data_IF_263794160086
#
_entry.id   IF_263794160086
#
_cell.length_a   1.000
_cell.length_b   1.000
_cell.length_c   1.000
_cell.angle_alpha   90.00
_cell.angle_beta   90.00
_cell.angle_gamma   90.00
#
_symmetry.space_group_name_H-M   'P 1'
#
loop_
_entity.id
_entity.type
_entity.pdbx_description
1 polymer ?
#
# COMPACT_ATOMS: atom_id res chain seq x y z
N UNK A 1 36.95 4.56 7.35
CA UNK A 1 35.49 5.33 7.08
C UNK A 1 34.13 4.56 7.17
N UNK A 2 33.54 5.57 8.93
CA UNK A 2 32.03 4.88 8.95
C UNK A 2 31.59 5.72 7.70
N UNK A 3 30.92 4.42 7.23
CA UNK A 3 30.00 4.34 6.18
C UNK A 3 29.01 4.99 6.51
N UNK A 4 28.36 6.28 6.82
CA UNK A 4 26.87 6.79 6.94
C UNK A 4 25.80 6.42 6.00
N UNK A 5 24.71 5.75 6.46
CA UNK A 5 23.52 5.65 5.56
C UNK A 5 23.02 6.83 5.26
N UNK A 6 22.68 6.91 3.67
CA UNK A 6 21.68 8.01 3.23
C UNK A 6 20.44 8.43 4.07
N UNK A 7 20.41 9.20 4.13
CA UNK A 7 18.44 10.00 4.85
C UNK A 7 17.45 9.22 4.18
N UNK A 8 17.78 8.52 2.80
CA UNK A 8 16.94 7.45 2.28
C UNK A 8 17.20 6.27 2.57
N UNK A 9 18.16 5.55 2.58
CA UNK A 9 18.47 4.22 3.36
C UNK A 9 17.96 4.13 4.51
N UNK A 10 17.94 4.89 5.21
CA UNK A 10 17.71 5.28 7.06
C UNK A 10 16.38 5.07 7.24
N UNK A 11 15.60 5.93 6.37
CA UNK A 11 13.98 5.66 6.01
C UNK A 11 13.50 4.48 5.92
N UNK A 12 14.09 3.85 4.44
CA UNK A 12 13.89 2.90 3.88
C UNK A 12 13.71 1.29 5.43
N UNK A 13 14.74 1.31 5.77
CA UNK A 13 15.17 0.26 6.47
C UNK A 13 14.23 0.57 8.05
N UNK A 14 13.95 1.33 8.37
CA UNK A 14 13.40 1.97 9.60
C UNK A 14 11.65 1.56 9.07
N UNK A 15 11.16 2.23 8.67
CA UNK A 15 9.64 2.24 7.78
C UNK A 15 9.51 0.75 7.69
N UNK A 16 10.65 0.07 7.06
CA UNK A 16 10.16 -1.53 6.47
C UNK A 16 10.28 -2.35 7.43
N UNK A 17 11.57 -2.25 8.68
CA UNK A 17 11.13 -3.31 9.64
C UNK A 17 9.92 -2.61 10.49
N UNK A 18 9.32 -1.46 10.90
CA UNK A 18 8.34 -1.37 11.46
C UNK A 18 7.23 -2.09 10.94
N UNK A 19 7.35 -1.82 9.60
CA UNK A 19 5.95 -2.93 9.19
C UNK A 19 5.99 -4.36 9.07
N UNK A 20 7.36 -4.75 8.95
CA UNK A 20 7.24 -6.36 8.83
C UNK A 20 6.85 -6.67 10.53
N UNK A 21 7.74 -5.91 11.49
CA UNK A 21 7.63 -6.42 12.94
C UNK A 21 6.39 -5.90 13.37
N UNK A 22 5.79 -4.86 12.89
CA UNK A 22 4.47 -4.76 13.40
C UNK A 22 3.59 -5.33 12.83
N UNK A 23 3.72 -5.41 11.61
CA UNK A 23 2.13 -6.33 11.04
C UNK A 23 2.66 -7.90 11.40
N UNK A 24 4.17 -8.57 11.52
CA UNK A 24 3.67 -9.42 12.56
C UNK A 24 3.13 -9.78 13.56
N UNK A 25 3.31 -8.97 14.52
CA UNK A 25 2.92 -8.90 15.58
C UNK A 25 1.33 -8.64 15.67
N UNK A 26 0.85 -8.09 14.72
CA UNK A 26 -0.88 -7.90 14.66
C UNK A 26 -1.38 -8.91 14.23
N UNK A 27 -0.80 -9.80 13.10
CA UNK A 27 -1.35 -10.68 12.39
C UNK A 27 -1.48 -11.67 13.26
N UNK A 28 -0.35 -11.76 14.26
CA UNK A 28 -0.40 -13.29 14.74
C UNK A 28 -0.62 -12.12 16.50
N UNK A 29 -1.20 -11.57 17.34
CA UNK A 29 -2.15 -11.24 17.96
C UNK A 29 -3.74 -11.80 17.80
N UNK A 30 -4.07 -11.23 16.63
CA UNK A 30 -5.16 -11.46 15.65
C UNK A 30 -5.89 -12.88 15.41
N UNK A 31 -4.77 -13.58 14.86
CA UNK A 31 -4.86 -14.94 14.41
C UNK A 31 -4.61 -15.96 15.28
N UNK A 32 -3.84 -15.64 16.41
CA UNK A 32 -3.24 -16.54 17.26
C UNK A 32 -4.29 -18.09 17.75
N UNK A 33 -5.54 -17.90 17.82
CA UNK A 33 -6.69 -18.65 18.55
C UNK A 33 -7.53 -18.84 17.00
N UNK A 34 -7.32 -18.43 16.36
CA UNK A 34 -8.32 -18.94 14.92
C UNK A 34 -7.82 -20.27 14.37
N UNK A 35 -8.95 -21.08 14.71
CA UNK A 35 -7.92 -22.38 14.51
C UNK A 35 -8.62 -23.46 13.22
N UNK A 36 -9.01 -21.68 12.29
CA UNK A 36 -8.52 -22.25 10.89
C UNK A 36 -7.44 -21.35 10.18
N UNK A 37 -6.61 -21.07 10.88
CA UNK A 37 -5.32 -20.37 10.21
C UNK A 37 -4.10 -20.77 11.09
N UNK A 38 -3.94 -20.45 12.07
CA UNK A 38 -3.38 -20.38 13.18
C UNK A 38 -3.10 -21.27 14.06
N UNK A 39 -4.64 -21.29 15.00
CA UNK A 39 -4.78 -22.20 16.18
C UNK A 39 -4.13 -23.24 16.29
N UNK A 40 -4.01 -24.37 15.01
CA UNK A 40 -3.75 -25.92 15.12
C UNK A 40 -1.99 -25.50 15.06
N UNK A 41 -1.21 -24.67 15.40
CA UNK A 41 0.61 -24.31 15.13
C UNK A 41 0.69 -24.41 16.04
N UNK A 42 2.17 -25.16 16.28
CA UNK A 42 3.33 -25.07 17.80
C UNK A 42 3.20 -23.21 17.99
N UNK A 43 3.84 -22.69 19.50
CA UNK A 43 4.14 -21.48 19.36
C UNK A 43 5.29 -20.97 18.30
N UNK A 44 6.25 -21.50 17.95
CA UNK A 44 7.24 -21.39 17.42
C UNK A 44 6.51 -21.24 15.99
N UNK A 45 5.64 -21.92 15.16
CA UNK A 45 5.16 -22.07 14.24
C UNK A 45 3.92 -21.13 13.85
N UNK A 46 3.73 -20.44 14.91
CA UNK A 46 2.70 -19.19 15.04
C UNK A 46 3.24 -18.19 15.00
N UNK A 47 4.77 -17.93 15.34
CA UNK A 47 5.85 -16.51 14.95
C UNK A 47 5.91 -16.08 13.90
N UNK A 48 6.28 -17.98 13.19
CA UNK A 48 7.35 -17.70 12.30
C UNK A 48 6.29 -17.68 10.92
N UNK A 49 5.01 -18.49 11.31
CA UNK A 49 3.94 -17.88 10.30
C UNK A 49 3.35 -16.20 10.20
N UNK A 50 3.10 -15.69 11.00
CA UNK A 50 2.82 -14.25 11.29
C UNK A 50 4.01 -13.51 10.67
N UNK A 51 5.11 -13.95 11.03
CA UNK A 51 6.31 -13.26 10.17
C UNK A 51 6.57 -13.51 8.91
N UNK A 52 5.82 -14.55 8.34
CA UNK A 52 6.00 -14.81 6.99
C UNK A 52 5.30 -14.08 6.17
N UNK A 53 3.68 -14.44 6.98
CA UNK A 53 2.66 -13.43 6.18
C UNK A 53 3.22 -12.28 6.26
N UNK A 54 3.22 -11.13 7.32
CA UNK A 54 3.78 -9.84 6.86
C UNK A 54 4.39 -9.59 6.07
N UNK A 55 5.98 -10.40 6.16
CA UNK A 55 6.60 -9.59 4.91
C UNK A 55 6.04 -10.22 3.43
N UNK A 56 5.31 -11.46 3.34
CA UNK A 56 4.81 -11.79 1.91
C UNK A 56 3.84 -10.83 1.36
N UNK A 57 2.93 -10.24 2.21
CA UNK A 57 1.94 -9.18 1.76
C UNK A 57 2.85 -8.29 1.24
N UNK A 58 4.22 -8.07 1.58
CA UNK A 58 4.72 -6.62 0.87
C UNK A 58 5.37 -7.57 -0.51
N UNK A 59 4.72 -7.63 -1.45
CA UNK A 59 4.83 -8.48 -3.32
C UNK A 59 5.69 -9.78 -3.34
N UNK A 60 5.47 -10.43 -2.23
CA UNK A 60 5.73 -11.88 -2.21
C UNK A 60 5.14 -12.55 -2.63
N UNK A 61 3.82 -12.35 -2.43
CA UNK A 61 2.74 -13.46 -2.59
C UNK A 61 2.36 -14.87 -2.22
N UNK A 62 3.16 -15.11 -1.49
CA UNK A 62 3.15 -16.65 -1.47
C UNK A 62 2.36 -16.74 0.42
N UNK A 63 1.40 -18.03 0.65
CA UNK A 63 0.75 -18.10 1.93
C UNK A 63 1.23 -19.28 3.02
N UNK A 64 1.39 -19.53 3.62
CA UNK A 64 1.61 -20.66 4.83
C UNK A 64 0.32 -20.29 5.83
N UNK A 65 -0.61 -19.61 5.92
CA UNK A 65 -2.04 -19.73 6.08
C UNK A 65 -3.02 -20.09 5.32
N UNK A 66 -4.00 -19.90 5.64
CA UNK A 66 -5.64 -19.79 4.77
C UNK A 66 -6.02 -18.43 5.38
N UNK A 67 -5.53 -18.01 4.39
CA UNK A 67 -6.38 -16.66 4.02
C UNK A 67 -7.63 -16.22 4.22
N UNK A 68 -8.59 -17.01 3.27
CA UNK A 68 -9.85 -17.49 3.17
C UNK A 68 -10.48 -17.31 4.97
N UNK A 69 -9.81 -18.07 5.52
CA UNK A 69 -10.34 -18.80 6.78
C UNK A 69 -9.51 -17.00 7.68
N UNK A 70 -8.88 -16.26 7.55
CA UNK A 70 -8.49 -14.92 8.25
C UNK A 70 -9.78 -14.34 8.94
N UNK A 71 -9.54 -14.03 10.14
CA UNK A 71 -10.46 -12.87 10.26
C UNK A 71 -10.51 -11.87 9.65
N UNK A 72 -11.83 -11.33 9.60
CA UNK A 72 -12.34 -9.89 9.06
C UNK A 72 -11.35 -8.63 9.14
N UNK A 73 -10.70 -8.20 10.22
CA UNK A 73 -9.75 -6.97 10.87
C UNK A 73 -8.21 -7.46 10.13
N UNK A 74 -7.61 -8.95 10.52
CA UNK A 74 -6.60 -9.06 9.98
C UNK A 74 -6.89 -8.86 8.11
N UNK A 75 -7.47 -9.62 7.98
CA UNK A 75 -7.59 -9.25 5.72
C UNK A 75 -7.77 -7.74 6.02
N UNK A 76 -8.36 -6.81 6.38
CA UNK A 76 -8.35 -5.35 6.44
C UNK A 76 -6.94 -5.23 6.68
N UNK A 77 -6.30 -5.29 8.05
CA UNK A 77 -5.10 -5.13 8.34
C UNK A 77 -3.75 -5.26 7.38
N UNK A 78 -3.92 -7.14 6.18
CA UNK A 78 -3.22 -6.78 5.88
C UNK A 78 -3.68 -5.89 3.86
N UNK A 79 -4.65 -5.69 3.98
CA UNK A 79 -4.81 -4.92 2.52
C UNK A 79 -4.33 -3.81 2.57
N UNK A 80 -3.70 -2.94 4.17
CA UNK A 80 -3.09 -1.72 4.38
C UNK A 80 -1.86 -2.49 4.23
N UNK A 81 -1.36 -3.09 4.33
CA UNK A 81 0.00 -3.37 4.29
C UNK A 81 0.35 -3.85 2.61
N UNK A 82 -0.37 -4.81 1.54
CA UNK A 82 -0.35 -4.96 0.60
C UNK A 82 0.08 -3.71 -0.77
N UNK A 83 -1.12 -2.56 0.21
CA UNK A 83 -1.38 -1.25 -0.51
C UNK A 83 0.31 -0.66 -0.50
N UNK A 84 0.65 -0.40 1.16
CA UNK A 84 2.07 -0.36 1.03
C UNK A 84 3.62 -1.26 0.49
N UNK A 85 3.48 -0.79 -0.35
CA UNK A 85 4.37 -1.96 -1.56
C UNK A 85 5.97 -1.87 -0.80
N UNK A 86 6.68 -2.13 -1.59
CA UNK A 86 8.50 -2.26 -1.52
C UNK A 86 8.78 -0.90 -1.42
N UNK A 87 10.50 -0.53 -1.27
CA UNK A 87 10.75 0.47 -1.62
C UNK A 87 11.46 0.88 -2.85
N UNK A 88 11.36 2.36 -3.02
CA UNK A 88 11.89 2.61 -4.38
C UNK A 88 13.05 1.69 -5.02
N UNK A 89 13.06 1.73 -6.29
CA UNK A 89 13.91 0.67 -7.04
C UNK A 89 14.22 -0.40 -6.95
N UNK A 90 12.71 -0.98 -6.00
CA UNK A 90 12.59 -2.82 -6.09
C UNK A 90 11.57 -2.56 -7.16
N UNK A 91 11.76 -3.83 -7.35
CA UNK A 91 10.80 -4.73 -8.51
C UNK A 91 9.35 -4.81 -7.72
N UNK A 92 8.90 -4.40 -6.42
CA UNK A 92 7.60 -4.48 -6.08
C UNK A 92 6.86 -3.63 -6.35
N UNK A 93 5.22 -3.15 -6.47
CA UNK A 93 4.34 -2.47 -6.90
C UNK A 93 3.76 -1.69 -5.32
N UNK A 94 3.03 -1.14 -5.76
CA UNK A 94 1.91 -0.48 -4.89
C UNK A 94 2.40 0.77 -5.02
N UNK A 95 2.02 1.21 -3.65
CA UNK A 95 2.43 3.01 -2.76
C UNK A 95 3.84 2.53 -2.44
N UNK A 96 5.24 3.43 -2.49
CA UNK A 96 6.35 2.66 -2.27
C UNK A 96 6.47 3.37 -0.69
N UNK A 97 7.09 2.88 0.16
CA UNK A 97 7.29 2.79 1.50
C UNK A 97 7.76 4.10 2.10
N UNK A 98 8.52 4.88 0.90
CA UNK A 98 9.07 6.23 1.27
C UNK A 98 7.89 7.18 0.86
N UNK A 99 7.12 6.98 0.19
CA UNK A 99 6.03 7.52 -0.18
C UNK A 99 5.18 7.99 0.99
N UNK A 100 5.02 6.78 1.93
CA UNK A 100 4.28 6.53 2.87
C UNK A 100 4.65 7.05 4.12
N UNK A 101 5.95 6.68 4.51
CA UNK A 101 7.26 7.77 5.28
C UNK A 101 7.18 9.12 5.27
N UNK A 102 7.22 9.30 4.22
CA UNK A 102 7.11 11.04 3.74
C UNK A 102 5.71 11.39 4.49
N UNK A 103 4.41 11.34 3.91
CA UNK A 103 3.04 11.49 4.55
C UNK A 103 2.77 11.55 5.90
N UNK A 104 3.24 10.62 6.73
CA UNK A 104 3.39 10.03 7.87
C UNK A 104 4.31 10.94 8.57
N UNK A 105 5.42 11.43 8.45
CA UNK A 105 6.65 12.48 8.80
C UNK A 105 5.82 13.86 8.70
N UNK A 106 4.79 13.99 7.21
CA UNK A 106 4.83 15.39 7.40
C UNK A 106 3.45 15.47 8.13
N UNK A 107 2.08 14.76 8.57
CA UNK A 107 1.15 14.89 9.43
C UNK A 107 1.57 15.47 10.45
N UNK A 108 3.34 14.63 11.19
CA UNK A 108 3.57 14.52 12.43
C UNK A 108 4.09 16.42 12.45
N UNK A 109 4.59 16.17 11.44
CA UNK A 109 5.54 17.41 11.25
C UNK A 109 4.45 19.02 11.47
N UNK A 110 3.37 18.77 10.62
CA UNK A 110 1.93 19.75 10.86
C UNK A 110 1.79 19.24 12.31
N UNK A 111 1.41 18.47 12.63
CA UNK A 111 0.58 18.49 13.77
C UNK A 111 1.31 19.21 15.11
N UNK A 112 2.84 19.05 14.96
CA UNK A 112 3.35 19.76 15.64
C UNK A 112 3.46 21.18 15.75
N UNK A 113 2.82 21.72 14.47
CA UNK A 113 2.46 23.28 14.06
C UNK A 113 3.99 24.34 13.04
N UNK A 114 4.08 23.13 12.70
CA UNK A 114 5.61 23.48 11.77
C UNK A 114 5.33 23.34 10.46
N UNK A 115 5.24 24.57 9.86
CA UNK A 115 4.95 25.14 8.08
C UNK A 115 6.17 23.98 7.42
N UNK A 116 7.28 23.65 7.61
CA UNK A 116 8.01 22.78 6.91
C UNK A 116 8.17 21.41 7.57
N UNK A 117 8.46 20.46 6.32
CA UNK A 117 8.41 19.09 6.44
C UNK A 117 9.89 18.50 7.26
N UNK A 118 10.64 18.49 8.17
CA UNK A 118 12.07 18.23 8.44
C UNK A 118 11.85 16.85 8.84
N UNK A 119 12.63 15.88 8.02
CA UNK A 119 13.41 14.68 8.57
C UNK A 119 14.89 14.41 8.73
N UNK A 120 14.83 14.15 9.96
CA UNK A 120 16.56 13.80 10.19
C UNK A 120 17.40 14.63 9.85
N UNK A 121 17.01 16.07 9.96
CA UNK A 121 17.96 17.21 9.86
C UNK A 121 17.66 18.06 8.69
N UNK A 122 16.76 17.13 7.76
CA UNK A 122 16.65 17.63 6.33
C UNK A 122 15.35 18.14 6.01
N UNK A 123 15.00 19.58 5.05
CA UNK A 123 14.03 20.00 5.02
C UNK A 123 13.67 19.65 3.43
N UNK A 124 12.42 18.99 3.63
CA UNK A 124 11.49 18.21 2.47
C UNK A 124 10.89 19.35 1.55
N UNK A 125 11.17 18.99 0.33
CA UNK A 125 10.38 20.34 -0.76
C UNK A 125 9.10 19.55 -0.58
N UNK A 126 8.30 20.95 -0.51
CA UNK A 126 7.08 20.81 -0.92
C UNK A 126 5.98 19.97 -1.95
N UNK A 127 6.99 19.90 -3.19
CA UNK A 127 6.68 19.50 -4.48
C UNK A 127 7.13 17.82 -3.92
N UNK A 128 7.75 17.18 -3.10
CA UNK A 128 7.92 15.92 -3.02
C UNK A 128 6.36 15.00 -2.15
N UNK A 129 6.18 16.16 -1.07
CA UNK A 129 4.85 16.18 -0.38
C UNK A 129 3.68 16.14 -1.11
N UNK A 130 3.33 17.28 -2.12
CA UNK A 130 2.39 16.75 -2.97
C UNK A 130 2.55 15.93 -3.91
N UNK A 131 3.84 15.19 -4.35
CA UNK A 131 3.88 14.15 -5.32
C UNK A 131 3.12 13.21 -4.84
N UNK A 132 3.66 12.65 -3.41
CA UNK A 132 3.64 11.64 -2.20
C UNK A 132 2.04 11.48 -2.03
N UNK A 133 1.26 12.07 -2.01
CA UNK A 133 -0.26 12.53 -1.59
C UNK A 133 -0.83 12.42 -3.15
N UNK A 134 -0.43 12.94 -4.36
CA UNK A 134 -0.91 12.54 -5.26
C UNK A 134 -1.27 10.63 -5.61
N UNK A 135 0.33 10.41 -5.66
CA UNK A 135 0.47 8.90 -5.37
C UNK A 135 -0.60 8.36 -4.69
N UNK A 136 -0.76 8.13 -3.14
CA UNK A 136 -1.37 7.65 -3.07
C UNK A 136 -2.94 8.08 -2.92
N UNK A 137 -3.89 9.32 -3.57
CA UNK A 137 -4.99 8.89 -3.63
C UNK A 137 -5.28 8.47 -4.91
N UNK A 138 -4.64 8.20 -5.75
CA UNK A 138 -4.60 7.97 -7.39
C UNK A 138 -4.46 6.07 -7.11
N UNK A 139 -3.62 5.74 -6.04
CA UNK A 139 -3.52 4.49 -5.97
C UNK A 139 -5.06 3.98 -5.15
N UNK A 140 -5.41 4.80 -4.01
CA UNK A 140 -6.88 4.72 -3.29
C UNK A 140 -7.73 4.67 -4.09
N UNK A 141 -7.93 5.38 -5.38
CA UNK A 141 -9.31 5.99 -5.96
C UNK A 141 -9.08 4.23 -6.89
N UNK A 142 -7.52 3.85 -7.57
CA UNK A 142 -7.41 2.26 -8.28
C UNK A 142 -7.99 1.51 -7.40
N UNK A 143 -7.44 1.20 -6.10
CA UNK A 143 -7.67 -0.21 -5.52
C UNK A 143 -9.35 0.23 -4.74
N UNK A 144 -9.68 0.82 -4.54
CA UNK A 144 -11.06 1.07 -3.70
C UNK A 144 -12.12 1.30 -5.00
N UNK A 145 -11.99 1.50 -6.22
CA UNK A 145 -12.53 1.53 -7.57
C UNK A 145 -12.57 0.23 -7.99
N UNK A 146 -11.85 -0.72 -7.56
CA UNK A 146 -11.72 -1.89 -8.15
C UNK A 146 -12.61 -2.64 -7.08
N UNK A 147 -12.22 -2.47 -6.14
CA UNK A 147 -12.88 -3.16 -5.15
C UNK A 147 -14.57 -3.01 -5.01
N UNK A 148 -15.11 -1.93 -5.84
CA UNK A 148 -16.47 -1.70 -5.64
C UNK A 148 -16.94 -2.86 -6.86
N UNK A 149 -16.01 -2.55 -8.18
CA UNK A 149 -16.57 -3.58 -9.21
C UNK A 149 -16.45 -4.72 -9.31
N UNK A 150 -15.33 -5.19 -8.59
CA UNK A 150 -15.28 -6.50 -7.94
C UNK A 150 -16.48 -7.41 -7.00
N UNK A 151 -16.80 -6.42 -6.57
CA UNK A 151 -17.79 -6.52 -5.37
C UNK A 151 -19.08 -7.13 -6.18
N UNK A 152 -19.47 -6.12 -6.73
CA UNK A 152 -20.80 -5.89 -7.91
C UNK A 152 -20.45 -6.95 -8.84
N UNK A 153 -19.59 -7.91 -8.70
CA UNK A 153 -19.37 -8.28 -10.21
C UNK A 153 -18.89 -10.20 -10.01
N UNK A 154 -18.81 -10.41 -8.30
CA UNK A 154 -19.19 -11.88 -7.31
C UNK A 154 -20.16 -12.28 -6.86
N UNK A 155 -20.50 -13.40 -6.63
CA UNK A 155 -21.40 -13.68 -5.84
C UNK A 155 -21.72 -13.43 -4.38
N UNK A 156 -22.79 -13.18 -4.14
CA UNK A 156 -22.72 -12.81 -2.70
C UNK A 156 -22.32 -13.35 -1.17
N UNK A 157 -21.61 -14.48 -1.75
CA UNK A 157 -20.92 -15.25 -0.84
C UNK A 157 -19.65 -13.86 -0.27
N UNK A 158 -18.85 -13.36 -1.33
CA UNK A 158 -18.14 -12.08 -1.32
C UNK A 158 -18.26 -10.97 -0.52
N UNK A 159 -17.41 -10.87 0.65
CA UNK A 159 -17.50 -9.77 1.83
C UNK A 159 -16.93 -8.69 0.81
N UNK A 160 -17.41 -7.72 1.28
CA UNK A 160 -16.85 -6.49 0.98
C UNK A 160 -15.16 -6.47 1.20
N UNK A 161 -14.65 -6.99 2.44
CA UNK A 161 -13.44 -7.00 2.87
C UNK A 161 -12.70 -7.81 1.86
N UNK A 162 -12.97 -8.91 1.29
CA UNK A 162 -12.47 -9.60 0.47
C UNK A 162 -12.32 -9.11 -0.94
N UNK A 163 -13.37 -8.33 -1.35
CA UNK A 163 -12.88 -7.58 -2.51
C UNK A 163 -11.86 -6.46 -2.40
N UNK A 164 -11.63 -5.77 -1.49
CA UNK A 164 -10.94 -4.49 -0.62
C UNK A 164 -9.85 -5.43 -0.53
N UNK A 165 -8.76 -6.40 -0.26
CA UNK A 165 -7.83 -6.95 -0.07
C UNK A 165 -7.77 -7.78 -1.27
N UNK A 166 -8.33 -8.27 -1.97
CA UNK A 166 -8.00 -8.85 -3.96
C UNK A 166 -7.39 -7.89 -4.25
N UNK A 167 -8.62 -6.61 -4.44
CA UNK A 167 -7.81 -4.96 -5.02
C UNK A 167 -6.75 -4.43 -4.78
N UNK A 168 -6.30 -4.62 -3.37
CA UNK A 168 -5.15 -3.79 -2.80
C UNK A 168 -3.89 -4.60 -3.22
N UNK A 169 -3.95 -6.29 -3.31
CA UNK A 169 -3.46 -7.36 -3.74
C UNK A 169 -2.94 -7.28 -4.84
N UNK A 170 -3.81 -6.85 -5.84
CA UNK A 170 -4.00 -6.51 -7.32
C UNK A 170 -2.97 -5.41 -7.48
N UNK A 171 -3.59 -4.33 -7.17
CA UNK A 171 -2.60 -2.91 -6.76
C UNK A 171 -1.35 -3.12 -6.24
N UNK A 172 -1.28 -3.24 -5.12
CA UNK A 172 0.26 -3.90 -4.47
C UNK A 172 1.13 -4.76 -5.30
N UNK A 173 0.68 -5.54 -6.35
CA UNK A 173 0.95 -6.18 -7.02
C UNK A 173 2.25 -7.42 -6.02
N UNK A 174 1.49 -8.10 -5.39
CA UNK A 174 1.40 -8.89 -3.84
C UNK A 174 0.86 -10.34 -4.74
N UNK A 175 0.26 -10.42 -5.24
CA UNK A 175 -0.29 -12.46 -5.44
C UNK A 175 -1.18 -13.40 -4.90
N UNK A 176 -1.68 -12.18 -3.09
CA UNK A 176 -1.93 -13.10 -2.08
C UNK A 176 -3.48 -13.03 -2.41
N UNK A 177 -4.50 -14.35 -2.60
CA UNK A 177 -5.69 -13.94 -2.82
C UNK A 177 -6.59 -15.14 -1.25
N UNK A 178 -7.82 -14.37 -1.58
CA UNK A 178 -8.79 -15.02 -0.89
C UNK A 178 -9.75 -15.84 -1.28
N UNK A 179 -9.46 -15.68 -2.87
CA UNK A 179 -10.16 -17.08 -3.22
C UNK A 179 -11.43 -16.07 -4.15
N UNK A 180 -11.12 -14.85 -4.30
CA UNK A 180 -12.40 -13.84 -4.96
C UNK A 180 -11.52 -13.93 -6.82
N UNK A 181 -10.87 -13.98 -6.58
CA UNK A 181 -10.17 -13.71 -8.66
C UNK A 181 -10.51 -14.91 -9.24
N UNK A 182 -10.93 -16.20 -8.84
CA UNK A 182 -11.77 -17.51 -9.93
C UNK A 182 -13.09 -17.07 -10.25
N UNK A 183 -13.60 -15.77 -9.05
CA UNK A 183 -15.29 -16.22 -9.25
C UNK A 183 -15.37 -14.47 -10.46
N UNK A 184 -14.12 -14.25 -10.62
CA UNK A 184 -14.56 -12.80 -11.53
C UNK A 184 -15.03 -12.92 -12.82
N UNK A 185 -16.06 -12.46 -13.29
CA UNK A 185 -15.88 -12.32 -15.29
C UNK A 185 -14.96 -11.59 -15.70
N UNK A 186 -15.01 -11.90 -17.15
CA UNK A 186 -13.60 -11.63 -17.66
C UNK A 186 -13.32 -9.93 -18.04
N UNK A 187 -14.48 -8.88 -17.75
CA UNK A 187 -14.57 -7.23 -17.75
C UNK A 187 -13.66 -7.25 -16.51
N UNK A 188 -14.57 -7.61 -15.46
CA UNK A 188 -13.42 -7.85 -14.02
C UNK A 188 -12.28 -8.21 -13.97
N UNK A 189 -11.31 -8.95 -14.62
CA UNK A 189 -10.25 -9.60 -14.64
C UNK A 189 -9.65 -8.52 -15.80
N UNK A 190 -9.95 -8.37 -16.62
CA UNK A 190 -9.15 -7.06 -17.72
C UNK A 190 -8.82 -5.84 -16.78
N UNK A 191 -10.20 -5.36 -15.56
CA UNK A 191 -9.88 -4.26 -14.47
C UNK A 191 -8.75 -4.39 -13.86
N UNK A 192 -8.66 -5.72 -13.51
CA UNK A 192 -7.29 -6.08 -12.24
C UNK A 192 -5.71 -6.27 -13.39
N UNK A 193 -6.16 -6.65 -14.48
CA UNK A 193 -4.82 -6.66 -15.61
C UNK A 193 -4.52 -5.11 -15.52
N UNK A 194 -5.60 -3.81 -15.61
CA UNK A 194 -4.82 -2.54 -15.56
C UNK A 194 -4.80 -1.74 -13.84
N UNK A 195 -5.10 -2.40 -13.22
CA UNK A 195 -4.66 -1.93 -12.07
C UNK A 195 -3.63 -2.81 -11.63
N UNK A 196 -3.14 -4.15 -11.66
CA UNK A 196 -2.25 -4.56 -11.73
C UNK A 196 -0.69 -3.76 -12.31
N UNK A 197 -1.10 -3.34 -13.61
CA UNK A 197 -0.10 -2.80 -14.23
C UNK A 197 0.17 -1.10 -13.82
N UNK A 198 -1.02 -0.51 -13.50
CA UNK A 198 -0.97 0.99 -12.72
C UNK A 198 -0.04 0.76 -11.89
N UNK A 199 -0.35 -0.05 -10.37
CA UNK A 199 0.71 -0.62 -9.33
C UNK A 199 2.04 -0.90 -9.67
N UNK A 200 2.27 -0.92 -11.07
CA UNK A 200 3.72 -2.01 -11.16
C UNK A 200 4.17 -0.65 -12.26
N UNK A 201 3.76 0.13 -12.78
CA UNK A 201 4.35 0.95 -13.14
C UNK A 201 4.40 2.65 -12.69
N UNK A 202 3.54 2.62 -11.71
CA UNK A 202 3.21 3.95 -10.76
C UNK A 202 2.06 4.45 -11.33
N UNK A 203 1.26 4.79 -10.15
CA UNK A 203 -0.14 5.61 -10.43
C UNK A 203 0.13 7.21 -11.28
N UNK A 204 1.18 7.77 -10.51
CA UNK A 204 1.47 9.62 -11.53
C UNK A 204 1.98 9.22 -12.93
N UNK A 205 3.06 7.88 -12.82
CA UNK A 205 3.85 7.63 -14.23
C UNK A 205 2.37 7.44 -15.19
N UNK A 206 1.55 6.64 -15.25
CA UNK A 206 0.64 5.79 -15.24
C UNK A 206 -0.59 7.30 -16.32
N UNK A 207 -0.86 8.34 -14.52
CA UNK A 207 -1.63 9.34 -15.07
C UNK A 207 -1.09 10.24 -16.10
N UNK A 208 0.27 10.66 -16.28
CA UNK A 208 0.99 11.44 -17.16
C UNK A 208 1.25 11.02 -18.48
N UNK A 209 1.45 9.55 -18.20
CA UNK A 209 1.30 9.12 -20.04
C UNK A 209 0.01 9.23 -20.02
N UNK A 210 -1.30 9.11 -19.87
CA UNK A 210 -2.65 9.43 -20.39
C UNK A 210 -2.94 11.01 -20.25
N UNK A 211 -2.18 11.65 -19.71
CA UNK A 211 -2.75 13.31 -19.89
C UNK A 211 -1.49 14.23 -20.34
N UNK A 212 -0.45 13.59 -20.85
CA UNK A 212 0.73 14.49 -21.67
C UNK A 212 0.12 14.41 -23.19
N UNK A 213 -0.50 15.68 -22.65
CA UNK A 213 -0.19 16.76 -24.12
C UNK A 213 1.00 17.71 -24.23
N UNK A 214 1.83 17.69 -24.94
CA UNK A 214 3.13 18.64 -25.04
C UNK A 214 2.04 20.39 -24.84
N UNK A 215 2.72 20.79 -23.13
CA UNK A 215 2.09 21.93 -23.27
C UNK A 215 3.50 23.03 -23.31
N UNK A 216 2.90 23.40 -24.40
CA UNK A 216 3.02 24.69 -25.19
C UNK A 216 2.63 25.90 -24.34
N UNK A 217 2.55 25.73 -23.20
CA UNK A 217 1.95 26.80 -22.70
C UNK A 217 3.29 27.38 -21.62
N UNK A 218 4.18 28.28 -21.84
CA UNK A 218 5.01 29.30 -21.30
C UNK A 218 3.88 29.18 -19.71
N UNK A 219 5.20 28.87 -18.85
CA UNK A 219 4.73 29.28 -17.48
C UNK A 219 4.06 30.66 -17.59
N UNK A 220 2.49 30.77 -17.30
CA UNK A 220 1.46 31.64 -16.93
C UNK A 220 2.03 31.83 -15.50
N UNK A 221 2.11 33.32 -15.06
CA UNK A 221 2.46 33.21 -13.62
C UNK A 221 1.24 33.77 -13.07
N UNK A 222 0.22 32.98 -12.33
CA UNK A 222 -0.71 33.23 -11.64
C UNK A 222 -1.37 33.99 -10.22
N UNK A 223 -1.89 35.01 -9.93
CA UNK A 223 -2.16 35.53 -8.65
C UNK A 223 -2.42 34.00 -7.55
N UNK A 224 -1.79 34.25 -6.67
CA UNK A 224 -1.99 33.44 -5.42
C UNK A 224 -3.88 33.70 -4.68
N UNK A 225 -4.23 32.70 -4.98
CA UNK A 225 -5.77 32.40 -4.03
C UNK A 225 -5.10 32.03 -3.11
N UNK A 226 -6.09 32.64 -2.21
CA UNK A 226 -6.19 31.90 -0.56
C UNK A 226 -7.50 31.11 -0.68
N UNK A 227 -7.54 30.18 0.43
CA UNK A 227 -8.12 29.11 0.32
C UNK A 227 -8.21 28.74 2.11
N UNK A 228 -9.08 28.68 2.65
CA UNK A 228 -8.98 28.79 4.05
C UNK A 228 -9.40 26.90 4.29
N UNK A 229 -8.47 25.95 4.47
CA UNK A 229 -9.07 24.93 4.59
C UNK A 229 -9.11 24.54 6.44
N UNK A 230 -9.86 24.17 6.65
CA UNK A 230 -10.78 24.05 8.19
C UNK A 230 -9.54 23.09 9.29
#
# INVERSE_FOLDING_TARGET
>A
KKRHLSLHARMVLLFSCILWVGGAVLIGLMEWNNPKSMGGLSVPGKVMAALFQSVSTRTAGMNTIDLAACGPITKLLMSILQFIGAAPGSTGGGVKVTTFAVLILTMRSVAQGRDDCVIGGHHIESKTVYRALTIIMLGMVAALGSAVVVYYNTSDAVTVIDAIFESCSAFGTVGLSVGVTGQLNTGAKLLYMLVMFMGRVGPVSFAISLTSKPDDNKRKILPVGQINVG
#
